data_IF_102050514375
#
_entry.id   IF_102050514375
#
_cell.length_a   1.000
_cell.length_b   1.000
_cell.length_c   1.000
_cell.angle_alpha   90.00
_cell.angle_beta   90.00
_cell.angle_gamma   90.00
#
_symmetry.space_group_name_H-M   'P 1'
#
loop_
_entity.id
_entity.type
_entity.pdbx_description
1 polymer ?
#
# COMPACT_ATOMS: atom_id res chain seq x y z
N UNK A 1 38.75 -2.73 -4.66
CA UNK A 1 37.62 -3.86 -4.35
C UNK A 1 36.26 -2.84 -4.22
N UNK A 2 36.09 -1.58 -3.91
CA UNK A 2 34.68 -0.78 -3.68
C UNK A 2 34.19 -0.56 -5.29
N UNK A 3 34.89 -0.47 -6.00
CA UNK A 3 34.47 0.18 -7.75
C UNK A 3 33.85 -1.33 -8.53
N UNK A 4 34.56 -2.80 -7.65
CA UNK A 4 33.94 -3.68 -8.08
C UNK A 4 32.48 -4.27 -7.59
N UNK A 5 32.64 -4.00 -6.33
CA UNK A 5 30.82 -3.95 -5.68
C UNK A 5 30.13 -3.01 -6.51
N UNK A 6 30.62 -1.96 -6.78
CA UNK A 6 29.49 -0.79 -6.99
C UNK A 6 29.18 -1.21 -8.41
N UNK A 7 30.39 -1.53 -9.77
CA UNK A 7 30.11 -1.81 -10.76
C UNK A 7 28.83 -2.84 -11.05
N UNK A 8 28.77 -4.17 -10.07
CA UNK A 8 28.08 -5.36 -9.85
C UNK A 8 26.51 -4.95 -9.04
N UNK A 9 26.62 -3.93 -8.37
CA UNK A 9 25.37 -3.27 -7.83
C UNK A 9 24.49 -2.81 -9.22
N UNK A 10 25.44 -1.87 -9.52
CA UNK A 10 24.81 -1.49 -10.63
C UNK A 10 23.92 -1.83 -11.84
N UNK A 11 24.61 -2.77 -12.25
CA UNK A 11 24.23 -3.84 -13.26
C UNK A 11 23.05 -5.10 -13.38
N UNK A 12 23.03 -5.57 -11.93
CA UNK A 12 22.35 -6.17 -11.40
C UNK A 12 20.50 -5.53 -10.42
N UNK A 13 21.17 -4.10 -9.77
CA UNK A 13 20.20 -3.34 -9.36
C UNK A 13 19.80 -2.34 -10.01
N UNK A 14 20.27 -1.92 -11.35
CA UNK A 14 19.62 -1.04 -12.43
C UNK A 14 19.51 -0.67 -13.96
N UNK A 15 20.51 -2.43 -13.95
CA UNK A 15 20.79 -2.24 -15.54
C UNK A 15 21.79 -1.98 -16.08
N UNK A 16 22.83 -1.10 -15.42
CA UNK A 16 23.51 -0.18 -16.03
C UNK A 16 24.83 -0.47 -16.15
N UNK A 17 25.36 -0.50 -17.41
CA UNK A 17 26.72 -1.45 -17.47
C UNK A 17 27.86 -0.03 -17.83
N UNK A 18 27.67 0.71 -16.89
CA UNK A 18 28.64 1.96 -16.93
C UNK A 18 30.27 1.75 -16.91
N UNK A 19 31.03 2.23 -17.88
CA UNK A 19 32.53 2.12 -18.49
C UNK A 19 33.27 2.91 -17.04
N UNK A 20 32.86 4.10 -17.01
CA UNK A 20 33.60 4.94 -15.30
C UNK A 20 32.88 5.14 -14.61
N UNK A 21 32.74 5.00 -13.69
CA UNK A 21 31.84 5.12 -12.33
C UNK A 21 32.09 6.66 -11.89
N UNK A 22 32.79 7.53 -12.64
CA UNK A 22 33.43 8.47 -11.96
C UNK A 22 33.23 10.16 -13.09
N UNK A 23 32.67 9.36 -14.50
CA UNK A 23 32.99 10.79 -15.66
C UNK A 23 31.58 10.12 -16.48
N UNK A 24 31.39 11.23 -16.96
CA UNK A 24 30.03 11.05 -18.15
C UNK A 24 28.94 10.47 -17.37
N UNK A 25 28.21 10.94 -15.96
CA UNK A 25 27.11 10.72 -15.32
C UNK A 25 25.63 11.48 -15.36
N UNK A 26 24.91 11.20 -16.48
CA UNK A 26 23.58 11.83 -16.44
C UNK A 26 22.80 11.73 -14.42
N UNK A 27 22.11 12.59 -14.62
CA UNK A 27 21.68 12.43 -13.31
C UNK A 27 20.75 11.20 -12.61
N UNK A 28 20.56 10.56 -13.32
CA UNK A 28 20.03 9.35 -13.24
C UNK A 28 20.78 8.49 -12.78
N UNK A 29 21.99 8.59 -13.05
CA UNK A 29 22.97 7.56 -13.22
C UNK A 29 24.54 8.19 -12.10
N UNK A 30 24.08 9.34 -11.59
CA UNK A 30 24.51 9.33 -10.83
C UNK A 30 24.15 9.49 -9.35
N UNK A 31 22.62 9.12 -9.18
CA UNK A 31 22.07 9.22 -7.96
C UNK A 31 22.26 7.53 -7.96
N UNK A 32 22.26 6.54 -9.07
CA UNK A 32 22.54 4.92 -8.73
C UNK A 32 23.85 4.81 -8.52
N UNK A 33 25.00 5.55 -8.90
CA UNK A 33 26.19 5.45 -8.45
C UNK A 33 26.06 5.54 -6.90
N UNK A 34 25.63 6.63 -6.48
CA UNK A 34 26.08 7.48 -5.22
C UNK A 34 25.27 6.37 -4.01
N UNK A 35 23.97 5.99 -4.28
CA UNK A 35 23.48 4.90 -3.94
C UNK A 35 23.81 2.83 -4.00
N UNK A 36 24.83 2.69 -5.08
CA UNK A 36 25.52 1.59 -5.30
C UNK A 36 26.87 1.51 -4.28
N UNK A 37 27.35 2.94 -4.24
CA UNK A 37 28.68 3.25 -2.99
C UNK A 37 27.71 2.94 -1.93
N UNK A 38 27.05 3.65 -1.37
CA UNK A 38 26.74 3.67 0.24
C UNK A 38 26.17 2.05 0.24
N UNK A 39 25.65 1.23 -0.89
CA UNK A 39 25.41 -0.03 -0.18
C UNK A 39 26.67 -1.11 -0.47
N UNK A 40 27.54 -0.53 -0.80
CA UNK A 40 28.81 -1.12 -0.93
C UNK A 40 29.75 -0.99 0.52
N UNK A 41 29.42 0.31 1.34
CA UNK A 41 30.28 0.30 2.32
C UNK A 41 29.56 -0.73 2.84
N UNK A 42 27.82 -0.54 3.03
CA UNK A 42 27.05 -1.15 4.35
C UNK A 42 27.17 -2.73 4.18
N UNK A 43 27.40 -2.93 3.13
CA UNK A 43 27.89 -4.44 2.70
C UNK A 43 29.01 -5.11 1.34
N UNK A 44 30.07 -5.29 1.58
CA UNK A 44 31.40 -4.83 0.71
C UNK A 44 31.51 -6.21 0.03
N UNK A 45 30.53 -7.53 0.41
CA UNK A 45 31.01 -8.82 -0.03
C UNK A 45 29.56 -9.02 -0.12
N UNK A 46 28.30 -8.57 -0.47
CA UNK A 46 27.31 -8.99 -0.58
C UNK A 46 26.72 -10.80 0.28
N UNK A 47 27.06 -10.24 1.38
CA UNK A 47 26.78 -11.15 2.62
C UNK A 47 25.82 -11.18 3.27
N UNK A 48 24.77 -9.93 2.95
CA UNK A 48 23.44 -9.88 3.89
C UNK A 48 23.31 -10.59 2.60
N UNK A 49 22.81 -12.03 2.97
CA UNK A 49 21.80 -13.29 2.21
C UNK A 49 21.06 -12.31 1.75
N UNK A 50 20.68 -11.63 0.39
CA UNK A 50 19.30 -11.80 -0.24
C UNK A 50 18.56 -13.21 0.09
N UNK A 51 18.03 -12.63 1.24
CA UNK A 51 17.16 -13.66 1.39
C UNK A 51 16.44 -14.15 0.37
N UNK A 52 16.37 -15.16 -0.56
CA UNK A 52 15.48 -15.28 -1.51
C UNK A 52 14.25 -16.07 -0.95
N UNK A 53 13.76 -15.28 -0.47
CA UNK A 53 12.40 -15.36 0.38
C UNK A 53 11.58 -15.58 -0.70
N UNK A 54 11.33 -17.03 -1.25
CA UNK A 54 10.14 -16.91 -2.23
C UNK A 54 9.24 -15.64 -3.14
N UNK A 55 8.74 -15.24 -3.65
CA UNK A 55 7.74 -13.86 -3.87
C UNK A 55 6.56 -14.74 -3.33
N UNK A 56 6.36 -15.81 -2.86
CA UNK A 56 4.96 -16.31 -2.31
C UNK A 56 5.53 -15.80 -0.67
N UNK A 57 6.28 -15.50 0.43
CA UNK A 57 6.63 -15.38 1.61
C UNK A 57 6.11 -14.03 1.62
N UNK A 58 5.09 -13.55 2.57
CA UNK A 58 5.16 -12.22 2.86
C UNK A 58 6.52 -11.58 3.41
N UNK A 59 6.19 -10.18 2.86
CA UNK A 59 7.49 -9.52 3.28
C UNK A 59 7.29 -8.92 4.96
N UNK A 60 6.88 -9.44 5.50
CA UNK A 60 5.99 -9.57 6.86
C UNK A 60 6.40 -10.97 7.56
N UNK A 61 6.76 -10.95 8.72
CA UNK A 61 7.40 -11.87 9.46
C UNK A 61 5.73 -12.66 9.85
N UNK A 62 5.56 -14.34 10.09
CA UNK A 62 4.85 -14.86 10.56
C UNK A 62 4.21 -13.72 11.80
N UNK A 63 5.13 -13.38 12.64
CA UNK A 63 4.42 -12.81 14.27
C UNK A 63 3.95 -11.28 14.00
N UNK A 64 4.42 -10.86 12.94
CA UNK A 64 3.83 -9.38 12.65
C UNK A 64 2.32 -9.85 11.87
N UNK A 65 2.22 -10.59 11.09
CA UNK A 65 0.68 -10.95 10.78
C UNK A 65 0.24 -11.89 11.92
N UNK A 66 0.48 -12.35 12.77
CA UNK A 66 -0.44 -13.32 13.66
C UNK A 66 -0.68 -11.71 15.06
N UNK A 67 0.26 -10.77 14.89
CA UNK A 67 0.17 -9.69 15.83
C UNK A 67 -1.40 -8.97 16.54
N UNK A 68 -2.13 -9.19 14.93
CA UNK A 68 -3.45 -8.66 15.15
C UNK A 68 -4.28 -9.68 16.34
N UNK A 69 -3.94 -10.62 16.67
CA UNK A 69 -4.67 -11.52 16.83
C UNK A 69 -4.28 -12.12 18.44
N UNK A 70 -2.88 -11.41 18.49
CA UNK A 70 -2.37 -11.83 19.89
C UNK A 70 -2.66 -10.55 21.05
N UNK A 71 -2.67 -9.03 20.43
CA UNK A 71 -2.75 -8.24 21.48
C UNK A 71 -3.91 -7.58 21.25
N UNK A 72 -4.36 -6.69 22.56
CA UNK A 72 -5.55 -6.23 22.69
C UNK A 72 -5.02 -4.68 23.07
N UNK A 73 -6.06 -3.43 22.67
CA UNK A 73 -5.90 -2.15 22.49
C UNK A 73 -5.65 -1.75 24.32
N UNK A 74 -5.74 -2.61 25.11
CA UNK A 74 -5.73 -2.07 26.02
C UNK A 74 -4.66 -2.98 27.48
N UNK A 75 -3.97 -3.61 26.59
CA UNK A 75 -2.49 -4.43 26.81
C UNK A 75 -1.63 -4.02 27.47
N UNK A 76 -1.10 -3.74 28.67
CA UNK A 76 0.25 -3.26 29.33
C UNK A 76 0.85 -3.67 28.32
N UNK A 77 1.70 -2.30 28.54
CA UNK A 77 3.11 -1.76 27.85
C UNK A 77 4.38 -2.97 28.36
N UNK A 78 4.76 -3.23 27.29
CA UNK A 78 6.03 -4.87 27.93
C UNK A 78 7.14 -4.03 29.41
N UNK A 79 7.45 -2.54 29.25
CA UNK A 79 8.25 -2.11 30.65
C UNK A 79 9.34 -1.63 30.58
N UNK A 80 10.02 -2.59 29.16
CA UNK A 80 11.30 -2.26 29.19
C UNK A 80 11.72 -0.84 28.57
N UNK A 81 11.33 -0.32 28.02
CA UNK A 81 11.74 1.16 27.37
C UNK A 81 10.48 2.22 27.96
N UNK A 82 10.16 3.06 28.81
CA UNK A 82 9.21 4.14 29.15
C UNK A 82 9.32 4.96 27.79
N UNK A 83 9.64 5.05 27.19
CA UNK A 83 9.66 6.11 25.91
C UNK A 83 8.69 5.21 24.98
N UNK A 84 8.96 3.91 24.86
CA UNK A 84 8.29 3.26 23.80
C UNK A 84 7.16 2.68 24.34
N UNK A 85 7.06 2.46 26.06
CA UNK A 85 6.05 2.48 26.99
C UNK A 85 4.63 3.73 26.64
N UNK A 86 5.28 5.23 26.34
CA UNK A 86 4.54 6.05 26.32
C UNK A 86 3.77 5.83 25.39
N UNK A 87 4.70 5.63 23.73
CA UNK A 87 4.55 5.48 22.56
C UNK A 87 3.41 4.13 22.23
N UNK A 88 3.65 2.74 23.36
CA UNK A 88 2.21 2.21 22.94
C UNK A 88 0.97 2.41 23.69
N UNK A 89 1.08 3.19 24.95
CA UNK A 89 0.09 3.56 25.23
C UNK A 89 -1.03 4.57 24.32
N UNK A 90 -0.32 5.58 23.88
CA UNK A 90 -0.93 6.06 22.85
C UNK A 90 -1.65 5.51 21.45
N UNK A 91 -0.80 4.41 21.15
CA UNK A 91 -1.13 3.71 20.15
C UNK A 91 -2.55 2.72 20.54
N UNK A 92 -2.13 2.12 21.31
CA UNK A 92 -3.48 1.27 22.38
C UNK A 92 -4.57 2.44 22.57
N UNK A 93 -4.21 3.12 22.70
CA UNK A 93 -5.43 4.34 22.59
C UNK A 93 -6.14 5.24 21.47
N UNK A 94 -5.56 4.51 20.22
CA UNK A 94 -6.06 4.65 19.45
C UNK A 94 -5.35 6.24 18.65
N UNK A 95 -3.98 6.35 18.78
CA UNK A 95 -2.95 7.55 18.48
C UNK A 95 -2.73 6.51 17.33
N UNK A 96 -2.46 6.78 15.97
CA UNK A 96 -1.86 6.02 14.95
C UNK A 96 -0.68 6.58 14.24
N UNK A 97 -0.48 8.07 14.59
CA UNK A 97 1.25 8.52 14.96
C UNK A 97 2.04 7.78 15.78
N UNK A 98 1.25 7.50 16.90
CA UNK A 98 2.29 6.66 18.08
C UNK A 98 2.60 5.46 17.98
N UNK A 99 1.60 4.67 17.09
CA UNK A 99 1.17 3.40 16.31
C UNK A 99 3.24 3.70 15.76
N UNK A 100 3.27 3.99 14.60
CA UNK A 100 3.86 4.47 13.19
C UNK A 100 5.29 4.62 14.43
N UNK A 101 5.42 5.70 14.97
CA UNK A 101 6.73 6.28 15.84
C UNK A 101 7.07 4.48 16.72
N UNK A 102 6.66 4.04 16.91
CA UNK A 102 6.38 2.71 17.97
C UNK A 102 6.96 1.81 17.26
N UNK A 103 6.57 1.67 15.63
CA UNK A 103 7.13 0.46 14.79
C UNK A 103 7.90 0.86 14.55
N UNK A 104 8.36 2.15 14.19
CA UNK A 104 10.54 2.33 13.88
C UNK A 104 11.58 2.58 14.50
N UNK A 105 10.52 2.70 16.08
CA UNK A 105 11.76 3.24 16.99
C UNK A 105 11.79 1.83 17.99
N UNK A 106 11.21 1.09 18.03
CA UNK A 106 11.37 -0.37 18.50
C UNK A 106 12.06 -1.15 17.78
N UNK A 107 12.63 -2.32 18.75
CA UNK A 107 13.54 -3.18 18.30
C UNK A 107 12.82 -4.40 17.55
N UNK A 108 13.30 -4.72 16.35
CA UNK A 108 13.01 -5.76 15.57
C UNK A 108 12.31 -7.28 16.21
N UNK A 109 11.68 -7.50 15.90
CA UNK A 109 11.25 -8.96 16.89
C UNK A 109 10.55 -8.39 18.33
N UNK A 110 10.25 -7.39 18.70
CA UNK A 110 9.92 -7.21 20.05
C UNK A 110 8.43 -6.83 19.90
N UNK A 111 7.74 -7.27 20.91
CA UNK A 111 6.52 -6.85 21.26
C UNK A 111 6.15 -5.55 21.06
N UNK A 112 6.45 -4.65 21.44
CA UNK A 112 6.42 -3.07 20.86
C UNK A 112 6.49 -3.18 19.15
N UNK A 113 7.07 -3.69 18.41
CA UNK A 113 7.17 -3.79 16.97
C UNK A 113 5.73 -4.43 16.52
N UNK A 114 5.33 -5.54 16.96
CA UNK A 114 4.02 -5.88 16.84
C UNK A 114 2.90 -5.51 17.08
N UNK A 115 2.85 -4.75 18.41
CA UNK A 115 1.72 -4.15 19.00
C UNK A 115 1.64 -2.88 17.56
N UNK A 116 2.81 -2.46 17.73
CA UNK A 116 2.79 -1.05 16.63
C UNK A 116 2.12 -1.51 15.27
N UNK A 117 2.65 -2.76 15.04
CA UNK A 117 2.43 -3.13 13.37
C UNK A 117 0.80 -3.67 13.65
N UNK A 118 0.17 -4.14 14.45
CA UNK A 118 -1.31 -4.23 14.58
C UNK A 118 -1.98 -3.29 14.74
N UNK A 119 -1.60 -1.96 14.57
CA UNK A 119 -2.10 -0.47 15.68
C UNK A 119 -2.78 -0.57 16.30
N UNK A 120 -1.95 -1.26 17.39
CA UNK A 120 -2.38 -1.32 18.76
C UNK A 120 -3.43 -2.78 19.54
N UNK A 121 -2.96 -3.80 18.59
CA UNK A 121 -4.08 -5.24 18.78
C UNK A 121 -5.49 -4.93 17.84
N UNK A 122 -5.40 -4.07 16.88
CA UNK A 122 -6.48 -3.98 16.42
C UNK A 122 -6.80 -5.00 14.69
N UNK A 123 -7.56 -5.68 14.17
CA UNK A 123 -7.97 -6.39 13.40
C UNK A 123 -7.93 -6.49 11.81
N UNK A 124 -7.71 -4.56 12.16
CA UNK A 124 -7.74 -3.77 10.61
C UNK A 124 -6.07 -3.83 10.00
N UNK A 125 -5.88 -4.49 8.87
CA UNK A 125 -4.17 -4.62 9.12
C UNK A 125 -3.92 -3.38 7.99
N UNK A 126 -4.32 -2.07 7.98
CA UNK A 126 -3.77 -0.94 7.41
C UNK A 126 -3.74 -0.05 8.59
N UNK A 127 -2.90 0.24 9.63
CA UNK A 127 -2.61 1.81 10.03
C UNK A 127 -2.89 2.82 9.12
N UNK A 128 -2.87 2.94 7.62
CA UNK A 128 -2.75 3.78 7.16
C UNK A 128 -4.02 4.19 7.10
N UNK A 129 -5.22 3.35 6.96
CA UNK A 129 -6.77 3.53 6.64
C UNK A 129 -7.06 4.05 7.81
N UNK A 130 -6.39 4.10 9.30
CA UNK A 130 -6.42 4.78 10.47
C UNK A 130 -5.84 6.19 10.33
N UNK A 131 -4.82 6.47 9.31
CA UNK A 131 -4.01 7.40 9.29
C UNK A 131 -4.74 8.49 7.69
N UNK A 132 -5.98 9.10 8.66
CA UNK A 132 -5.97 10.46 7.79
C UNK A 132 -7.05 10.88 7.47
N UNK A 133 -8.25 10.89 8.36
CA UNK A 133 -9.89 11.05 8.51
C UNK A 133 -10.66 11.22 9.55
N UNK A 134 -10.38 11.87 10.62
CA UNK A 134 -10.70 12.07 11.67
C UNK A 134 -12.73 11.53 11.22
N UNK A 135 -12.94 9.89 11.22
CA UNK A 135 -14.16 10.17 10.96
C UNK A 135 -15.17 11.01 12.03
N UNK A 136 -16.18 11.50 11.52
CA UNK A 136 -16.75 12.53 11.87
C UNK A 136 -17.82 11.61 13.39
N UNK A 137 -17.88 10.15 12.33
CA UNK A 137 -18.93 9.62 13.26
C UNK A 137 -18.53 7.90 13.62
N UNK A 138 -18.08 7.34 14.74
CA UNK A 138 -17.44 5.92 14.97
C UNK A 138 -16.69 5.47 13.79
N UNK A 139 -16.48 4.32 14.52
CA UNK A 139 -15.74 3.01 13.90
C UNK A 139 -16.13 2.63 12.70
N UNK A 140 -16.72 2.69 11.21
CA UNK A 140 -17.20 2.32 10.39
C UNK A 140 -16.96 0.29 10.99
N UNK A 141 -18.03 -0.27 10.38
CA UNK A 141 -18.46 -1.73 10.47
C UNK A 141 -19.03 -2.17 9.02
N UNK A 142 -18.98 -3.65 9.10
CA UNK A 142 -19.65 -4.46 7.71
C UNK A 142 -21.09 -4.03 8.56
N UNK A 143 -21.69 -3.49 9.74
CA UNK A 143 -23.41 -3.51 9.73
C UNK A 143 -23.55 -1.66 9.78
N UNK A 144 -22.81 -0.83 9.93
CA UNK A 144 -23.19 0.28 9.35
C UNK A 144 -23.92 0.74 8.20
N UNK A 145 -25.22 1.33 8.56
CA UNK A 145 -25.77 1.78 7.52
C UNK A 145 -24.99 2.85 6.51
N UNK A 146 -25.81 2.70 5.34
CA UNK A 146 -25.15 3.70 4.37
C UNK A 146 -25.62 5.17 4.62
N UNK A 147 -24.78 5.99 4.44
CA UNK A 147 -25.04 7.04 4.50
C UNK A 147 -26.16 7.91 3.42
N UNK A 148 -26.60 7.70 3.36
CA UNK A 148 -28.45 8.21 2.84
C UNK A 148 -27.74 9.11 1.48
N UNK A 149 -26.76 9.67 0.82
CA UNK A 149 -27.10 10.74 -0.38
C UNK A 149 -27.14 10.51 -1.08
N UNK A 150 -26.87 9.94 -1.76
CA UNK A 150 -26.73 8.90 -3.13
C UNK A 150 -27.54 7.38 -3.51
N UNK A 151 -28.37 7.49 -3.66
CA UNK A 151 -29.30 6.10 -3.52
C UNK A 151 -28.19 4.95 -4.71
N UNK A 152 -27.63 4.93 -5.67
CA UNK A 152 -27.27 4.36 -6.19
C UNK A 152 -25.39 3.77 -5.45
N UNK A 153 -24.94 4.30 -4.56
CA UNK A 153 -24.02 4.38 -4.34
C UNK A 153 -24.44 3.39 -2.82
N UNK A 154 -25.49 3.80 -2.10
CA UNK A 154 -26.60 2.91 -0.91
C UNK A 154 -26.58 1.46 -1.48
N UNK A 155 -26.64 1.22 -3.16
CA UNK A 155 -27.12 -0.03 -2.89
C UNK A 155 -25.74 -0.90 -3.10
N UNK A 156 -24.52 -0.55 -4.01
CA UNK A 156 -23.49 -0.70 -3.85
C UNK A 156 -23.04 -1.05 -2.15
N UNK A 157 -23.23 0.08 -1.36
CA UNK A 157 -22.70 -0.24 -0.27
C UNK A 157 -23.39 -1.62 0.81
N UNK A 158 -24.52 -1.57 0.36
CA UNK A 158 -25.45 -3.03 1.02
C UNK A 158 -24.71 -3.89 0.36
N UNK A 159 -24.62 -4.48 -0.69
CA UNK A 159 -24.07 -5.40 -1.41
C UNK A 159 -22.43 -5.30 -0.78
N UNK A 160 -21.58 -4.44 -1.01
CA UNK A 160 -20.75 -4.34 -0.05
C UNK A 160 -20.24 -4.96 1.46
N UNK A 161 -21.16 -4.49 1.97
CA UNK A 161 -21.93 -5.01 3.23
C UNK A 161 -22.17 -6.60 3.55
N UNK A 162 -22.84 -6.85 2.61
CA UNK A 162 -23.57 -8.65 2.48
C UNK A 162 -21.82 -9.00 2.21
N UNK A 163 -21.02 -8.83 1.99
CA UNK A 163 -19.95 -9.50 1.49
C UNK A 163 -18.97 -9.68 -0.06
N UNK A 164 -19.96 -8.90 -1.03
CA UNK A 164 -19.71 -8.77 -2.53
C UNK A 164 -18.53 -7.73 -2.74
N UNK A 165 -16.99 -8.95 -3.31
CA UNK A 165 -15.97 -7.86 -3.71
C UNK A 165 -16.50 -7.53 -4.96
N UNK A 166 -17.09 -7.93 -5.62
CA UNK A 166 -17.26 -6.72 -6.89
C UNK A 166 -18.02 -5.73 -6.32
N UNK A 167 -19.40 -5.72 -5.57
CA UNK A 167 -19.72 -4.08 -4.75
C UNK A 167 -18.84 -3.27 -4.02
N UNK A 168 -17.87 -4.19 -3.29
CA UNK A 168 -16.94 -3.32 -2.69
C UNK A 168 -15.82 -2.64 -3.94
N UNK A 169 -15.50 -3.31 -5.16
CA UNK A 169 -14.54 -3.15 -6.06
C UNK A 169 -14.84 -1.66 -6.86
N UNK A 170 -16.57 -1.85 -6.93
CA UNK A 170 -17.49 -0.47 -7.66
C UNK A 170 -17.34 0.36 -7.02
N UNK A 171 -18.01 0.53 -5.22
CA UNK A 171 -17.46 1.68 -4.78
C UNK A 171 -16.04 2.05 -4.56
N UNK A 172 -15.36 1.29 -4.32
CA UNK A 172 -14.13 1.85 -4.62
C UNK A 172 -13.53 2.59 -5.68
N UNK A 173 -14.30 2.47 -7.42
CA UNK A 173 -13.82 2.99 -8.50
C UNK A 173 -15.14 4.47 -8.80
N UNK A 174 -16.00 4.37 -7.82
CA UNK A 174 -16.99 5.73 -8.17
C UNK A 174 -17.44 6.25 -7.47
N UNK A 175 -17.24 6.07 -6.08
CA UNK A 175 -17.56 7.07 -4.80
C UNK A 175 -16.46 8.15 -5.12
N UNK A 176 -16.71 9.43 -4.67
CA UNK A 176 -15.98 10.63 -4.34
C UNK A 176 -15.03 10.10 -3.41
N UNK A 177 -13.77 10.47 -4.14
CA UNK A 177 -12.61 10.35 -2.99
C UNK A 177 -12.95 10.94 -1.44
N UNK A 178 -12.23 10.35 -1.03
CA UNK A 178 -12.26 10.70 0.55
C UNK A 178 -13.81 10.69 1.67
N UNK A 179 -14.77 10.45 0.55
CA UNK A 179 -16.21 10.32 1.09
C UNK A 179 -16.29 8.98 1.86
N UNK A 180 -17.24 8.56 2.79
CA UNK A 180 -17.18 7.35 3.44
C UNK A 180 -17.60 6.24 2.56
N UNK A 181 -18.19 6.17 1.99
CA UNK A 181 -18.42 5.30 0.82
C UNK A 181 -16.88 4.62 -0.05
N UNK A 182 -16.03 5.83 -0.61
CA UNK A 182 -14.57 5.65 -0.96
C UNK A 182 -13.74 4.55 0.90
N UNK A 183 -14.37 4.72 1.65
CA UNK A 183 -13.28 4.35 2.96
C UNK A 183 -14.25 3.11 2.96
N UNK A 184 -15.39 2.55 2.84
CA UNK A 184 -16.16 1.91 3.38
C UNK A 184 -15.76 0.36 1.80
N UNK A 185 -15.62 0.54 0.46
CA UNK A 185 -15.39 0.09 -0.35
C UNK A 185 -13.66 -0.51 -0.41
N UNK A 186 -12.78 1.06 -0.22
CA UNK A 186 -11.34 0.43 0.17
C UNK A 186 -11.09 -0.41 1.12
N UNK A 187 -11.91 -0.47 2.34
CA UNK A 187 -11.67 -1.20 3.39
C UNK A 187 -12.37 -2.76 3.19
N UNK A 188 -12.55 -2.58 2.31
CA UNK A 188 -13.72 -4.05 1.89
C UNK A 188 -14.68 -4.51 2.81
N UNK A 189 -15.78 -2.96 3.07
CA UNK A 189 -16.60 -3.30 3.85
C UNK A 189 -16.21 -2.99 5.45
N UNK A 190 -15.28 -1.68 6.23
CA UNK A 190 -14.54 -2.23 6.99
C UNK A 190 -14.56 -2.69 7.52
N UNK A 191 -13.57 -4.55 6.74
CA UNK A 191 -12.82 -5.26 6.95
C UNK A 191 -11.54 -5.23 7.12
N UNK A 192 -10.85 -4.08 6.75
CA UNK A 192 -9.40 -3.81 7.23
C UNK A 192 -8.18 -4.08 6.30
N UNK A 193 -9.26 -4.43 4.85
CA UNK A 193 -7.81 -4.73 3.58
C UNK A 193 -7.86 -4.16 2.61
N UNK A 194 -7.69 -3.87 1.26
CA UNK A 194 -7.82 -3.35 -0.04
C UNK A 194 -8.02 -4.57 -0.70
N UNK A 195 -7.79 -5.64 -0.39
CA UNK A 195 -7.90 -6.69 -1.11
C UNK A 195 -8.73 -8.12 -1.18
N UNK A 196 -10.14 -7.05 -1.83
CA UNK A 196 -11.37 -7.61 -1.48
C UNK A 196 -11.59 -9.29 -1.56
N UNK A 197 -11.14 -9.85 -2.66
CA UNK A 197 -10.87 -11.27 -3.03
C UNK A 197 -10.41 -11.96 -2.42
N UNK A 198 -9.62 -11.80 -1.44
CA UNK A 198 -8.84 -12.46 -0.20
C UNK A 198 -9.93 -13.17 0.88
N UNK A 199 -10.48 -12.17 1.13
CA UNK A 199 -11.71 -12.67 2.26
C UNK A 199 -12.89 -12.30 2.24
N UNK A 200 -13.67 -12.00 1.02
CA UNK A 200 -14.82 -11.75 0.58
C UNK A 200 -15.24 -13.10 -1.02
N UNK A 201 -16.38 -13.19 -0.79
CA UNK A 201 -17.05 -14.21 -2.26
C UNK A 201 -16.33 -13.13 -3.62
N UNK A 202 -15.35 -13.47 -4.18
CA UNK A 202 -15.13 -13.69 -5.62
C UNK A 202 -16.63 -13.82 -6.68
N UNK A 203 -17.41 -12.76 -7.24
CA UNK A 203 -18.74 -12.49 -7.67
C UNK A 203 -18.70 -11.75 -8.77
N UNK A 204 -17.14 -11.35 -9.33
CA UNK A 204 -16.39 -11.21 -10.79
C UNK A 204 -16.41 -10.12 -10.66
N UNK A 205 -16.10 -8.85 -11.22
CA UNK A 205 -15.47 -7.64 -11.94
C UNK A 205 -16.40 -6.70 -11.91
N UNK A 206 -16.01 -5.22 -11.14
CA UNK A 206 -16.96 -4.30 -11.41
C UNK A 206 -17.38 -3.77 -12.30
N UNK A 207 -18.37 -3.43 -12.71
CA UNK A 207 -19.38 -3.08 -13.62
C UNK A 207 -18.37 -1.77 -14.81
N UNK A 208 -17.70 -0.69 -13.78
CA UNK A 208 -17.23 0.12 -14.47
C UNK A 208 -15.75 0.07 -14.60
N UNK A 209 -15.22 -1.10 -14.41
CA UNK A 209 -13.69 -2.08 -14.77
C UNK A 209 -13.81 -2.03 -16.35
N UNK A 210 -15.31 -2.25 -17.19
CA UNK A 210 -15.29 -2.59 -18.60
C UNK A 210 -15.50 -1.25 -19.31
N UNK A 211 -15.18 -0.40 -18.64
CA UNK A 211 -14.97 0.92 -19.55
C UNK A 211 -13.39 1.88 -19.52
N UNK A 212 -12.78 0.71 -18.42
CA UNK A 212 -11.50 1.26 -18.80
C UNK A 212 -10.52 -0.10 -19.34
N UNK A 213 -9.40 0.33 -20.24
CA UNK A 213 -8.65 -0.44 -20.76
C UNK A 213 -7.18 -0.03 -20.38
N UNK A 214 -6.44 -0.98 -20.37
CA UNK A 214 -4.91 -0.23 -20.40
C UNK A 214 -4.00 0.24 -21.76
N UNK A 215 -4.43 0.07 -22.81
CA UNK A 215 -4.06 0.86 -23.51
C UNK A 215 -4.69 2.32 -24.07
N UNK A 216 -6.09 2.51 -23.50
CA UNK A 216 -6.37 3.80 -23.39
C UNK A 216 -5.43 4.85 -23.56
N UNK A 217 -5.57 6.12 -24.32
CA UNK A 217 -5.20 7.22 -24.91
C UNK A 217 -5.17 7.84 -23.13
N UNK A 218 -4.14 9.09 -22.70
CA UNK A 218 -4.37 9.12 -21.67
C UNK A 218 -5.49 11.00 -21.75
N UNK A 219 -5.74 11.74 -21.11
CA UNK A 219 -6.83 12.67 -20.99
C UNK A 219 -6.59 13.93 -21.54
N UNK A 220 -4.68 13.86 -21.93
CA UNK A 220 -4.25 15.16 -22.28
C UNK A 220 -4.48 16.46 -21.40
N UNK A 221 -4.94 16.14 -20.29
CA UNK A 221 -5.27 17.18 -19.67
C UNK A 221 -3.81 17.92 -18.73
N UNK A 222 -3.22 17.24 -18.56
CA UNK A 222 -1.43 17.29 -17.56
C UNK A 222 -0.53 16.18 -18.06
N UNK A 223 0.77 16.86 -18.22
CA UNK A 223 1.89 16.36 -18.65
C UNK A 223 2.11 15.09 -17.57
N UNK A 224 1.90 15.46 -16.48
CA UNK A 224 2.80 14.97 -15.33
C UNK A 224 1.77 13.37 -14.69
N UNK A 225 0.62 13.80 -15.08
CA UNK A 225 -0.56 12.93 -15.15
C UNK A 225 -0.95 12.21 -15.99
N UNK A 226 -0.65 12.45 -17.11
CA UNK A 226 -0.35 11.50 -18.59
C UNK A 226 0.97 10.59 -18.81
N UNK A 227 1.90 11.46 -18.19
CA UNK A 227 3.36 10.49 -18.06
C UNK A 227 3.06 9.13 -17.08
N UNK A 228 2.19 9.33 -15.90
CA UNK A 228 2.22 8.35 -14.96
C UNK A 228 1.01 7.40 -15.38
N UNK A 229 0.01 7.85 -16.23
CA UNK A 229 -0.78 7.01 -17.05
C UNK A 229 -0.40 6.30 -17.64
N UNK A 230 0.89 6.62 -18.93
CA UNK A 230 1.46 5.60 -19.58
C UNK A 230 2.26 4.67 -18.81
N UNK A 231 2.81 4.83 -17.17
CA UNK A 231 3.81 4.17 -16.78
C UNK A 231 2.74 3.00 -16.45
N UNK A 232 1.11 3.56 -15.49
CA UNK A 232 0.50 2.24 -15.11
C UNK A 232 0.11 1.70 -16.00
N UNK A 233 -0.64 2.07 -17.06
CA UNK A 233 -0.65 1.39 -18.11
C UNK A 233 0.24 0.02 -18.57
N UNK A 234 1.95 0.61 -18.30
CA UNK A 234 2.86 -0.61 -18.58
C UNK A 234 3.06 -0.97 -17.17
N UNK A 235 2.52 -1.47 -16.26
CA UNK A 235 2.55 -2.27 -15.24
C UNK A 235 3.44 -1.38 -14.25
N UNK A 236 3.81 -0.09 -14.06
CA UNK A 236 4.45 0.32 -13.20
C UNK A 236 3.04 0.42 -11.78
N UNK A 237 3.35 -0.42 -10.99
CA UNK A 237 2.03 -0.25 -9.35
C UNK A 237 2.70 1.13 -8.83
N UNK A 238 3.96 1.91 -8.68
CA UNK A 238 3.94 2.73 -8.20
C UNK A 238 3.16 3.81 -8.51
N UNK A 239 3.67 4.10 -10.26
CA UNK A 239 2.73 4.83 -10.80
C UNK A 239 1.19 5.02 -10.93
N UNK A 240 0.30 3.73 -10.49
CA UNK A 240 -0.80 3.68 -10.21
C UNK A 240 -1.26 4.16 -8.78
N UNK A 241 -0.30 3.96 -7.94
CA UNK A 241 -0.24 4.70 -6.71
C UNK A 241 -0.46 6.07 -6.80
N UNK A 242 0.48 6.88 -7.53
CA UNK A 242 0.51 8.18 -7.17
C UNK A 242 -0.18 8.87 -8.50
N UNK A 243 -0.64 8.06 -9.15
CA UNK A 243 -1.77 8.32 -10.12
C UNK A 243 -2.79 8.82 -9.58
N UNK A 244 -3.34 7.82 -8.73
CA UNK A 244 -4.73 7.58 -7.84
C UNK A 244 -4.68 8.68 -6.97
N UNK A 245 -3.17 8.81 -6.41
CA UNK A 245 -3.08 10.04 -5.20
C UNK A 245 -2.89 11.48 -5.85
N UNK A 246 -2.52 11.91 -6.70
CA UNK A 246 -2.28 12.93 -7.00
C UNK A 246 -3.43 13.65 -8.24
N UNK A 247 -3.88 13.05 -8.66
CA UNK A 247 -4.75 13.12 -9.74
C UNK A 247 -6.11 14.02 -9.17
N UNK A 248 -7.20 14.78 -9.83
CA UNK A 248 -8.14 15.74 -9.34
C UNK A 248 -9.30 14.79 -8.97
N UNK A 249 -9.96 15.16 -7.83
CA UNK A 249 -10.84 14.12 -7.37
C UNK A 249 -11.96 14.12 -8.70
N UNK A 250 -12.14 12.62 -8.14
CA UNK A 250 -13.48 12.03 -9.29
C UNK A 250 -12.93 11.89 -11.23
N UNK A 251 -11.61 12.28 -11.09
CA UNK A 251 -11.16 12.30 -12.76
C UNK A 251 -10.92 10.98 -12.74
N UNK A 252 -10.92 11.22 -14.32
CA UNK A 252 -10.30 9.57 -15.41
C UNK A 252 -9.11 9.18 -14.86
N UNK A 253 -8.22 9.98 -14.53
CA UNK A 253 -6.75 9.65 -13.81
C UNK A 253 -6.68 8.72 -12.45
N UNK A 254 -7.91 9.41 -11.87
CA UNK A 254 -8.25 8.26 -10.42
C UNK A 254 -8.54 6.85 -10.44
N UNK A 255 -9.51 6.69 -11.01
CA UNK A 255 -10.28 5.69 -11.59
C UNK A 255 -9.46 4.25 -12.31
N UNK A 256 -8.14 5.29 -13.41
CA UNK A 256 -7.26 4.39 -14.20
C UNK A 256 -6.43 3.97 -12.77
N UNK A 257 -5.49 4.62 -12.04
CA UNK A 257 -4.50 4.34 -10.96
C UNK A 257 -5.16 3.71 -9.86
N UNK A 258 -6.61 3.20 -9.29
CA UNK A 258 -7.18 2.63 -8.67
C UNK A 258 -7.36 1.43 -8.99
N UNK A 259 -7.67 0.78 -10.58
CA UNK A 259 -7.88 0.34 -11.58
C UNK A 259 -6.99 -0.45 -11.98
N UNK A 260 -5.50 -0.32 -11.67
CA UNK A 260 -4.61 -0.58 -11.85
C UNK A 260 -4.22 -0.68 -13.60
N UNK A 261 -4.46 0.48 -14.22
CA UNK A 261 -4.67 1.08 -15.30
C UNK A 261 -5.76 -0.03 -16.36
N UNK A 262 -7.08 -0.08 -15.76
CA UNK A 262 -8.13 -0.44 -15.88
C UNK A 262 -7.94 -2.08 -15.97
N UNK A 263 -7.60 -3.07 -15.44
CA UNK A 263 -6.83 -4.37 -15.18
C UNK A 263 -8.13 -4.83 -13.81
N UNK A 264 -7.59 -4.47 -12.88
CA UNK A 264 -8.67 -4.85 -11.51
C UNK A 264 -8.41 -4.10 -10.58
N UNK A 265 -9.37 -4.19 -9.58
CA UNK A 265 -9.56 -3.17 -8.11
C UNK A 265 -8.50 -4.12 -6.99
N UNK A 266 -7.50 -4.54 -7.58
CA UNK A 266 -6.80 -5.03 -6.72
C UNK A 266 -5.10 -4.14 -6.13
N UNK A 267 -4.52 -4.63 -5.17
CA UNK A 267 -3.27 -4.03 -4.82
C UNK A 267 -1.96 -4.25 -6.55
N UNK A 268 -2.10 -3.34 -7.19
CA UNK A 268 -1.44 -3.58 -8.01
C UNK A 268 -0.19 -4.07 -8.17
N UNK A 269 0.44 -3.98 -7.40
CA UNK A 269 2.01 -4.58 -7.32
C UNK A 269 1.68 -6.10 -7.29
N UNK A 270 0.95 -6.74 -6.58
CA UNK A 270 0.37 -8.15 -6.86
C UNK A 270 0.04 -8.48 -7.76
N UNK A 271 -1.03 -7.40 -8.53
CA UNK A 271 -1.54 -7.92 -9.36
C UNK A 271 -0.34 -8.11 -10.84
N UNK A 272 0.53 -7.56 -10.93
CA UNK A 272 1.32 -6.73 -11.69
C UNK A 272 2.45 -8.02 -11.85
N UNK A 273 2.83 -8.78 -10.47
CA UNK A 273 3.91 -9.25 -10.27
C UNK A 273 3.39 -11.26 -10.94
N UNK A 274 1.94 -11.15 -10.57
CA UNK A 274 1.46 -12.24 -11.08
C UNK A 274 1.11 -12.73 -12.74
N UNK A 275 1.02 -11.17 -13.22
CA UNK A 275 0.99 -10.94 -15.04
C UNK A 275 2.85 -11.73 -15.31
N UNK A 276 3.35 -11.19 -14.87
CA UNK A 276 4.70 -11.43 -15.24
C UNK A 276 5.80 -12.88 -14.65
N UNK A 277 4.38 -13.55 -13.96
CA UNK A 277 5.27 -14.77 -13.75
C UNK A 277 4.97 -15.81 -14.76
#
# INVERSE_FOLDING_TARGET
MEERCVRNRLLTGWGLELKDVAQDLNPEEEIAVDIAIELCRLDPNGLSQRSMTPNDQPQVSEDLLAAATAFDPTDEPPGDDPSLDALWLACGGGDPRSCDDLFYSAPRHSPYEQFAFSCGGRKNMDCSLLLGIEHPEGALTSLSPPPGEDEDLDQWWILCAEGSSRACGELRLIAPNQSLYAQFGTSCGARGTTYCTLILEDDGEPPTLKTLTSDQTAPGQDELLDQLWRLCGNLDARACKDLSKFAPIDSLYVRFGVSCGGRAVAPCARLFADLNA
#
